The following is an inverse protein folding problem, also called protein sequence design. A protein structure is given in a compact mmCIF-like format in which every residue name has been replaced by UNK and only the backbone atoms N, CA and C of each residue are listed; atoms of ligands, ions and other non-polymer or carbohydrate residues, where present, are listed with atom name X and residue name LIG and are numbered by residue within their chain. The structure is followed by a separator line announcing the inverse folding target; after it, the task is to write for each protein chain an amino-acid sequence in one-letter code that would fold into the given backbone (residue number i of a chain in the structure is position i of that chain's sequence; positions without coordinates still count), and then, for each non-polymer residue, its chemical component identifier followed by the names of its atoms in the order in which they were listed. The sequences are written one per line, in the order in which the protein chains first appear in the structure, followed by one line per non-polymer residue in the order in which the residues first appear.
data_IF_449925489541
#
_entry.id   IF_449925489541
#
_cell.length_a   1.000
_cell.length_b   1.000
_cell.length_c   1.000
_cell.angle_alpha   90.00
_cell.angle_beta   90.00
_cell.angle_gamma   90.00
#
_symmetry.space_group_name_H-M   'P 1'
#
loop_
_entity.id
_entity.type
_entity.pdbx_description
1 polymer ?
#
# COMPACT_ATOMS: atom_id res chain seq x y z
N UNK A 1 -0.97 0.17 -11.72
CA UNK A 1 -1.00 -0.57 -10.31
C UNK A 1 0.15 -1.89 -10.76
N UNK A 2 1.48 -0.94 -11.32
CA UNK A 2 2.62 -2.41 -12.07
C UNK A 2 3.58 -2.35 -10.25
N UNK A 3 3.25 -1.40 -9.21
CA UNK A 3 4.45 -1.99 -8.05
C UNK A 3 3.95 -3.34 -7.11
N UNK A 4 3.08 -4.33 -7.52
CA UNK A 4 3.00 -5.53 -6.94
C UNK A 4 2.66 -6.53 -8.04
N UNK A 5 3.28 -6.53 -8.73
CA UNK A 5 3.60 -7.31 -10.35
C UNK A 5 5.04 -7.43 -9.95
N UNK A 6 5.16 -8.95 -9.68
CA UNK A 6 6.21 -9.72 -9.60
C UNK A 6 7.15 -9.33 -10.82
N UNK A 7 8.63 -9.38 -10.55
CA UNK A 7 9.34 -9.18 -11.75
C UNK A 7 10.08 -10.10 -12.15
N UNK A 8 10.10 -11.14 -11.24
CA UNK A 8 10.41 -12.55 -11.74
C UNK A 8 9.94 -13.90 -11.37
N UNK A 9 10.54 -14.94 -11.36
CA UNK A 9 9.60 -15.92 -10.74
C UNK A 9 9.72 -16.15 -9.40
N UNK A 10 10.73 -15.55 -8.74
CA UNK A 10 11.32 -15.88 -7.11
C UNK A 10 10.10 -15.18 -6.41
N UNK A 11 9.99 -13.84 -6.91
CA UNK A 11 9.02 -12.81 -6.35
C UNK A 11 6.95 -13.68 -6.71
N UNK A 12 6.87 -13.88 -8.11
CA UNK A 12 5.93 -14.49 -8.57
C UNK A 12 5.40 -15.44 -8.15
N UNK A 13 6.06 -16.72 -7.21
CA UNK A 13 5.76 -17.87 -6.46
C UNK A 13 6.15 -17.29 -4.77
N UNK A 14 6.96 -16.71 -4.52
CA UNK A 14 6.74 -15.86 -3.07
C UNK A 14 5.61 -15.17 -3.06
N UNK A 15 4.56 -14.54 -4.03
CA UNK A 15 3.64 -13.50 -3.46
C UNK A 15 2.54 -14.66 -2.88
N UNK A 16 2.54 -15.71 -3.16
CA UNK A 16 1.46 -16.51 -2.23
C UNK A 16 1.49 -16.84 -0.77
N UNK A 17 2.82 -16.40 -0.29
CA UNK A 17 3.49 -16.82 0.68
C UNK A 17 3.17 -15.59 1.59
N UNK A 18 3.50 -14.76 1.11
CA UNK A 18 3.84 -12.88 1.53
C UNK A 18 2.68 -12.37 1.89
N UNK A 19 1.37 -13.19 1.16
CA UNK A 19 -0.11 -13.04 1.77
C UNK A 19 -0.31 -13.11 3.17
N UNK A 20 0.80 -14.33 4.08
CA UNK A 20 0.32 -14.57 5.02
C UNK A 20 1.49 -13.35 6.17
N UNK A 21 2.31 -12.32 5.46
CA UNK A 21 3.31 -11.51 5.92
C UNK A 21 2.34 -10.29 6.57
N UNK A 22 2.42 -9.87 7.52
CA UNK A 22 2.43 -8.65 8.32
C UNK A 22 2.55 -7.79 7.69
N UNK A 23 3.94 -7.43 6.57
CA UNK A 23 4.66 -6.37 5.68
C UNK A 23 3.81 -5.96 4.63
N UNK A 24 4.32 -4.78 4.87
CA UNK A 24 3.66 -3.89 3.24
C UNK A 24 3.98 -4.62 2.33
N UNK A 25 3.14 -5.46 1.73
CA UNK A 25 3.62 -5.98 0.72
C UNK A 25 2.57 -6.47 -0.53
N UNK A 26 1.82 -7.32 -0.32
CA UNK A 26 0.83 -7.38 -0.93
C UNK A 26 -0.25 -6.56 -0.40
N UNK A 27 -0.70 -6.10 0.58
CA UNK A 27 -1.89 -5.37 1.49
C UNK A 27 -1.01 -3.86 1.32
N UNK A 28 -1.58 -3.20 0.95
CA UNK A 28 -1.06 -1.51 1.83
C UNK A 28 -2.08 -0.85 2.17
N UNK A 29 -3.53 -0.94 2.21
CA UNK A 29 -4.40 0.22 2.90
C UNK A 29 -4.47 -0.74 3.83
N UNK A 30 -5.27 -1.86 4.17
CA UNK A 30 -5.85 -2.80 5.52
C UNK A 30 -4.54 -4.62 5.30
N UNK A 31 -3.89 -4.25 6.47
CA UNK A 31 -2.73 -5.41 6.42
C UNK A 31 -3.76 -6.44 7.05
N UNK A 32 -3.99 -8.07 5.87
CA UNK A 32 -5.26 -8.70 5.89
C UNK A 32 -4.91 -10.25 6.04
N UNK A 33 -3.16 -10.37 6.74
CA UNK A 33 -2.56 -11.53 6.71
C UNK A 33 -3.61 -13.21 6.39
N UNK A 34 -3.25 -13.98 5.03
CA UNK A 34 -4.12 -14.92 4.87
C UNK A 34 -2.93 -15.91 4.83
N UNK A 35 -3.01 -17.57 5.29
CA UNK A 35 -2.11 -18.37 5.32
C UNK A 35 -2.77 -19.75 4.11
N UNK A 36 -4.29 -18.93 3.86
CA UNK A 36 -4.76 -20.53 3.20
C UNK A 36 -4.51 -20.17 1.68
N UNK A 37 -3.87 -19.27 0.96
CA UNK A 37 -3.20 -19.51 -0.35
C UNK A 37 -2.39 -20.32 -0.42
N UNK A 38 -0.93 -20.14 0.78
CA UNK A 38 0.45 -20.67 0.94
C UNK A 38 -0.07 -22.25 1.01
N UNK A 39 -0.89 -22.36 2.37
CA UNK A 39 -1.67 -23.95 2.63
C UNK A 39 -2.13 -24.42 1.16
N UNK A 40 -3.19 -23.65 0.22
CA UNK A 40 -3.32 -24.41 -0.84
C UNK A 40 -2.15 -24.91 -1.64
N UNK A 41 -1.41 -24.15 -1.91
CA UNK A 41 0.12 -24.65 -2.70
C UNK A 41 0.91 -25.59 -2.16
N UNK A 42 0.85 -25.64 -0.31
CA UNK A 42 1.59 -26.76 0.30
C UNK A 42 0.97 -27.73 -0.01
N UNK A 43 -0.21 -27.96 0.11
CA UNK A 43 -1.46 -29.16 -0.15
C UNK A 43 -1.28 -29.78 -1.31
N UNK A 44 -1.74 -28.81 -2.25
CA UNK A 44 -1.74 -29.24 -3.75
C UNK A 44 -0.30 -30.12 -3.99
N UNK A 45 0.86 -29.38 -4.04
CA UNK A 45 2.22 -29.90 -3.86
C UNK A 45 2.73 -31.01 -3.18
N UNK A 46 2.18 -31.48 -1.97
CA UNK A 46 2.01 -32.41 -0.81
C UNK A 46 1.46 -33.92 -1.74
N UNK A 47 0.34 -33.09 -2.06
CA UNK A 47 -0.71 -34.47 -3.17
C UNK A 47 0.13 -34.89 -4.19
N UNK A 48 0.44 -34.19 -5.07
CA UNK A 48 1.08 -34.40 -6.07
C UNK A 48 2.33 -35.20 -6.28
N UNK A 49 3.28 -34.98 -5.11
CA UNK A 49 4.59 -35.87 -4.35
C UNK A 49 4.30 -36.78 -3.92
N UNK A 50 3.45 -37.21 -3.45
CA UNK A 50 3.03 -38.71 -2.88
C UNK A 50 2.30 -39.29 -3.97
N UNK A 51 1.64 -39.01 -4.62
CA UNK A 51 1.03 -39.62 -6.04
C UNK A 51 1.85 -39.70 -7.35
N UNK A 52 2.76 -39.13 -7.04
CA UNK A 52 3.90 -39.39 -8.34
C UNK A 52 5.16 -40.93 -7.18
N UNK A 53 5.28 -40.23 -6.19
CA UNK A 53 5.80 -41.45 -5.31
C UNK A 53 4.73 -42.90 -5.02
N UNK A 54 3.95 -43.24 -5.03
CA UNK A 54 2.82 -44.34 -5.09
C UNK A 54 3.10 -44.68 -6.29
N UNK A 55 2.85 -43.90 -7.49
CA UNK A 55 3.10 -44.47 -8.77
C UNK A 55 4.33 -45.55 -8.93
N UNK A 56 5.35 -44.96 -8.34
CA UNK A 56 6.08 -45.10 -8.39
C UNK A 56 6.72 -46.64 -7.74
N UNK A 57 6.48 -47.11 -6.47
CA UNK A 57 6.68 -47.68 -5.40
C UNK A 57 5.86 -49.24 -5.94
N UNK A 58 4.21 -48.77 -6.03
CA UNK A 58 3.05 -49.99 -6.15
C UNK A 58 3.14 -50.30 -7.88
N UNK A 59 3.93 -49.92 -8.73
CA UNK A 59 3.21 -49.59 -10.19
C UNK A 59 2.15 -49.13 -10.68
N UNK A 60 1.72 -49.14 -11.72
CA UNK A 60 0.62 -48.95 -12.31
C UNK A 60 -0.72 -49.41 -12.26
N UNK A 61 -1.01 -50.14 -11.55
CA UNK A 61 -1.43 -50.95 -11.45
C UNK A 61 -3.54 -51.03 -10.37
N UNK A 62 -3.34 -50.08 -10.08
CA UNK A 62 -4.63 -49.30 -9.38
C UNK A 62 -4.82 -47.69 -9.18
N UNK A 63 -5.10 -46.99 -10.07
CA UNK A 63 -5.63 -45.83 -10.23
C UNK A 63 -6.83 -45.22 -10.61
N UNK A 64 -7.59 -46.38 -10.79
CA UNK A 64 -9.45 -46.00 -10.46
C UNK A 64 -9.42 -45.66 -9.08
N UNK A 65 -9.31 -44.97 -8.27
CA UNK A 65 -9.69 -44.63 -7.02
C UNK A 65 -10.47 -43.00 -7.53
N UNK A 66 -10.31 -42.81 -8.22
CA UNK A 66 -10.90 -41.89 -8.56
C UNK A 66 -12.35 -41.76 -9.50
N UNK A 67 -12.63 -42.77 -9.80
CA UNK A 67 -13.61 -43.61 -10.41
C UNK A 67 -14.78 -44.12 -10.09
N UNK A 68 -14.56 -44.30 -9.01
CA UNK A 68 -14.90 -45.95 -8.04
C UNK A 68 -15.89 -45.73 -6.96
N UNK A 69 -15.48 -44.34 -6.16
CA UNK A 69 -16.97 -43.90 -4.67
C UNK A 69 -18.32 -43.62 -6.19
N UNK A 70 -18.99 -44.31 -6.23
CA UNK A 70 -20.22 -44.16 -6.61
C UNK A 70 -21.47 -44.08 -5.31
N UNK A 71 -20.46 -44.10 -4.09
CA UNK A 71 -22.06 -43.79 -3.02
C UNK A 71 -21.52 -42.56 -2.46
N UNK A 72 -21.90 -41.52 -2.06
CA UNK A 72 -21.70 -40.62 -1.14
C UNK A 72 -20.77 -39.53 -1.02
N UNK A 73 -21.19 -38.90 -1.81
CA UNK A 73 -20.75 -37.36 -1.34
C UNK A 73 -19.40 -36.57 -1.00
N UNK A 74 -18.53 -36.85 -1.90
CA UNK A 74 -17.15 -36.06 -2.05
C UNK A 74 -16.69 -35.81 -2.95
N UNK A 75 -17.10 -34.63 -3.68
CA UNK A 75 -17.01 -34.09 -5.48
C UNK A 75 -15.88 -34.78 -6.03
N UNK A 76 -16.09 -35.20 -7.47
CA UNK A 76 -15.68 -35.85 -8.49
C UNK A 76 -14.37 -34.96 -8.44
N UNK A 77 -13.15 -36.24 -8.37
CA UNK A 77 -11.71 -35.88 -8.30
C UNK A 77 -11.32 -35.00 -10.04
N UNK A 78 -12.40 -34.81 -10.34
CA UNK A 78 -12.53 -33.91 -11.77
C UNK A 78 -12.58 -32.62 -11.37
N UNK A 79 -13.92 -31.92 -10.65
CA UNK A 79 -14.14 -30.84 -10.20
C UNK A 79 -13.33 -30.14 -9.56
N UNK A 80 -12.16 -30.88 -8.87
CA UNK A 80 -11.03 -30.26 -7.73
C UNK A 80 -10.13 -30.17 -8.77
N UNK A 81 -9.57 -31.34 -9.57
CA UNK A 81 -8.56 -30.66 -10.45
C UNK A 81 -8.94 -29.34 -11.58
N UNK A 82 -10.52 -29.01 -11.65
CA UNK A 82 -10.71 -27.71 -12.39
C UNK A 82 -10.75 -26.48 -11.48
N UNK A 83 -11.27 -26.80 -10.54
CA UNK A 83 -11.00 -25.72 -9.41
C UNK A 83 -9.98 -25.52 -9.18
N UNK A 84 -8.90 -26.12 -9.25
CA UNK A 84 -7.24 -25.98 -9.20
C UNK A 84 -6.88 -25.31 -10.52
N UNK A 85 -7.45 -25.79 -11.74
CA UNK A 85 -6.63 -24.72 -12.77
C UNK A 85 -7.35 -23.65 -13.35
N UNK A 86 -8.68 -23.30 -12.82
CA UNK A 86 -9.77 -22.26 -12.47
C UNK A 86 -8.89 -20.94 -11.39
N UNK A 87 -8.22 -21.86 -10.12
CA UNK A 87 -7.68 -20.70 -9.43
C UNK A 87 -6.27 -20.41 -10.13
N UNK A 88 -5.89 -21.70 -10.63
CA UNK A 88 -3.96 -21.18 -11.15
C UNK A 88 -4.02 -20.02 -11.99
N UNK A 89 -5.33 -20.19 -12.90
CA UNK A 89 -5.50 -19.06 -13.92
C UNK A 89 -5.95 -17.87 -13.72
N UNK A 90 -6.77 -17.84 -12.49
CA UNK A 90 -7.57 -16.39 -11.47
C UNK A 90 -5.99 -15.64 -11.44
N UNK A 91 -5.35 -16.75 -10.93
CA UNK A 91 -4.39 -16.31 -9.39
C UNK A 91 -3.01 -15.69 -10.48
N UNK A 92 -2.89 -16.17 -11.71
CA UNK A 92 -2.04 -15.54 -12.92
C UNK A 92 -2.54 -14.16 -13.53
N UNK A 93 -3.74 -14.34 -13.67
CA UNK A 93 -4.13 -13.19 -13.95
C UNK A 93 -4.26 -12.10 -12.96
N UNK A 94 -4.20 -12.29 -11.84
CA UNK A 94 -4.25 -11.56 -10.86
C UNK A 94 -2.97 -10.66 -10.45
N UNK A 95 -2.19 -11.76 -10.45
CA UNK A 95 -0.30 -11.18 -10.56
C UNK A 95 -0.09 -10.35 -12.06
N UNK A 96 -0.51 -11.00 -12.50
CA UNK A 96 -0.41 -10.10 -14.40
C UNK A 96 -0.76 -8.83 -14.50
N UNK A 97 -2.07 -8.49 -13.89
CA UNK A 97 -2.74 -7.20 -13.62
C UNK A 97 -2.44 -6.61 -12.40
N UNK A 98 -1.91 -6.67 -11.06
CA UNK A 98 -1.48 -5.90 -10.16
C UNK A 98 -0.90 -7.01 -9.31
N UNK A 99 -1.34 -7.89 -8.47
CA UNK A 99 -0.48 -8.48 -7.46
C UNK A 99 -1.24 -7.45 -6.33
N UNK A 100 -2.09 -7.01 -6.20
CA UNK A 100 -2.50 -6.17 -5.08
C UNK A 100 -3.55 -7.30 -4.05
N UNK A 101 -3.42 -7.01 -2.98
CA UNK A 101 -4.21 -8.40 -2.58
C UNK A 101 -6.23 -7.87 -2.43
N UNK A 102 -6.10 -6.30 -2.55
CA UNK A 102 -7.65 -6.34 -2.82
C UNK A 102 -8.62 -6.42 -3.60
N UNK A 103 -7.37 -6.71 -4.67
CA UNK A 103 -8.08 -7.86 -5.92
C UNK A 103 -8.54 -9.09 -6.10
N UNK A 104 -7.53 -9.77 -4.73
CA UNK A 104 -7.82 -11.15 -4.76
C UNK A 104 -8.55 -11.24 -4.20
N UNK A 105 -9.66 -10.72 -3.87
CA UNK A 105 -10.92 -11.04 -3.18
C UNK A 105 -12.02 -12.22 -3.77
N UNK A 106 -11.72 -12.43 -5.46
CA UNK A 106 -12.50 -13.26 -5.99
C UNK A 106 -11.48 -14.65 -5.80
N UNK A 107 -10.17 -15.07 -5.73
CA UNK A 107 -9.34 -15.98 -5.30
C UNK A 107 -9.56 -16.78 -4.06
N UNK A 108 -9.58 -15.34 -2.91
CA UNK A 108 -9.56 -15.90 -1.87
C UNK A 108 -10.94 -17.14 -0.86
N UNK A 109 -11.84 -16.46 -1.62
CA UNK A 109 -13.08 -16.76 -1.79
C UNK A 109 -13.40 -18.75 -1.85
N UNK A 110 -11.84 -19.09 -2.95
CA UNK A 110 -12.36 -20.39 -3.14
C UNK A 110 -11.14 -21.28 -2.49
N UNK A 111 -10.22 -20.26 -2.36
CA UNK A 111 -9.16 -20.84 -1.33
C UNK A 111 -9.42 -22.04 -0.54
N UNK A 112 -10.31 -21.51 0.63
CA UNK A 112 -10.46 -22.12 1.77
C UNK A 112 -11.20 -23.62 1.50
N UNK A 113 -12.59 -23.40 0.79
CA UNK A 113 -13.09 -24.80 0.35
C UNK A 113 -11.77 -26.10 -0.61
N UNK A 114 -11.32 -25.29 -1.23
CA UNK A 114 -10.65 -25.99 -2.24
C UNK A 114 -9.20 -26.25 -1.54
N UNK A 115 -8.47 -25.75 -0.63
CA UNK A 115 -7.71 -26.06 0.50
C UNK A 115 -7.81 -27.31 1.22
N UNK A 116 -9.17 -27.18 1.93
CA UNK A 116 -9.96 -28.45 2.85
C UNK A 116 -10.27 -29.50 1.76
N UNK A 117 -10.90 -29.56 0.57
CA UNK A 117 -11.03 -30.32 -0.20
C UNK A 117 -9.65 -30.98 -1.03
N UNK A 118 -9.12 -30.52 -1.00
CA UNK A 118 -7.05 -31.13 -1.75
C UNK A 118 -6.96 -31.70 -0.10
N UNK A 119 -6.79 -31.39 0.74
CA UNK A 119 -6.11 -32.40 2.30
C UNK A 119 -6.64 -33.42 2.56
N UNK A 120 -8.42 -33.33 1.91
CA UNK A 120 -8.68 -34.37 1.97
C UNK A 120 -8.91 -36.00 1.47
N UNK A 121 -8.26 -35.20 0.40
CA UNK A 121 -7.56 -36.24 -0.68
C UNK A 121 -5.97 -36.74 -0.74
N UNK A 122 -5.69 -36.41 0.63
CA UNK A 122 -4.07 -36.70 1.02
C UNK A 122 -4.36 -37.94 1.86
N UNK A 123 -3.86 -38.64 1.20
CA UNK A 123 -3.39 -40.30 1.83
C UNK A 123 -3.23 -40.35 2.85
N UNK A 124 -3.37 -39.66 3.96
CA UNK A 124 -3.19 -39.80 5.26
C UNK A 124 -4.67 -39.76 6.57
N UNK A 125 -4.54 -40.62 7.83
CA UNK A 125 -5.40 -41.03 8.25
C UNK A 125 -5.91 -40.11 8.67
N UNK A 126 -7.38 -40.00 9.39
CA UNK A 126 -8.32 -39.48 8.99
C UNK A 126 -7.86 -38.01 10.76
N UNK A 127 -7.65 -38.56 11.27
CA UNK A 127 -6.82 -37.90 12.58
C UNK A 127 -6.11 -36.54 12.42
N UNK A 128 -5.03 -37.30 11.34
CA UNK A 128 -4.17 -36.47 10.77
C UNK A 128 -4.63 -35.32 10.15
N UNK A 129 -5.76 -35.61 9.48
CA UNK A 129 -6.41 -34.46 8.32
C UNK A 129 -6.86 -33.83 9.81
N UNK A 130 -7.79 -34.00 10.29
CA UNK A 130 -8.32 -33.28 11.15
C UNK A 130 -7.58 -32.29 12.13
N UNK A 131 -6.57 -32.86 12.53
CA UNK A 131 -5.54 -32.26 13.05
C UNK A 131 -4.82 -31.13 12.57
N UNK A 132 -4.44 -31.43 11.28
CA UNK A 132 -4.09 -30.22 10.30
C UNK A 132 -4.68 -29.27 9.39
N UNK A 133 -6.31 -29.46 9.54
CA UNK A 133 -7.51 -28.47 9.51
C UNK A 133 -7.19 -27.67 11.01
N UNK A 134 -7.40 -28.07 12.21
CA UNK A 134 -7.27 -27.58 13.13
C UNK A 134 -6.11 -27.05 13.68
N UNK A 135 -5.21 -27.01 13.39
CA UNK A 135 -3.83 -25.84 13.15
C UNK A 135 -3.73 -25.30 12.22
N UNK A 136 -4.22 -24.87 10.45
CA UNK A 136 -4.64 -23.95 9.80
C UNK A 136 -5.67 -23.15 10.46
N UNK A 137 -6.61 -23.54 10.93
CA UNK A 137 -7.47 -22.59 11.28
C UNK A 137 -6.78 -21.90 12.78
N UNK A 138 -6.07 -22.67 13.55
CA UNK A 138 -5.78 -21.72 14.76
C UNK A 138 -4.77 -21.19 14.27
N UNK A 139 -3.92 -21.18 13.47
CA UNK A 139 -2.85 -20.45 13.26
C UNK A 139 -3.63 -19.24 12.12
N UNK A 140 -4.29 -19.40 11.22
CA UNK A 140 -5.48 -18.20 10.30
C UNK A 140 -5.86 -17.28 11.42
N UNK A 141 -6.33 -18.28 12.71
CA UNK A 141 -6.94 -17.45 13.55
C UNK A 141 -5.48 -16.31 14.23
N UNK A 142 -4.60 -17.23 14.80
CA UNK A 142 -3.49 -15.81 15.08
C UNK A 142 -3.35 -14.96 14.50
N UNK A 143 -3.26 -15.53 13.44
CA UNK A 143 -2.71 -14.23 12.16
C UNK A 143 -3.85 -13.21 12.53
N UNK A 144 -5.17 -13.29 12.10
CA UNK A 144 -6.25 -12.16 11.96
C UNK A 144 -6.12 -11.67 13.54
N UNK A 145 -5.98 -12.02 14.52
CA UNK A 145 -5.69 -11.58 16.21
C UNK A 145 -4.79 -10.70 15.93
N UNK A 146 -3.52 -11.24 15.53
CA UNK A 146 -2.38 -10.39 15.60
C UNK A 146 -2.48 -9.50 14.36
N UNK A 147 -2.87 -9.70 13.22
CA UNK A 147 -2.95 -8.72 12.30
C UNK A 147 -3.95 -7.01 12.72
N UNK A 148 -4.52 -6.91 13.37
CA UNK A 148 -5.25 -5.97 13.97
C UNK A 148 -3.84 -4.85 14.31
N UNK A 149 -3.16 -3.85 13.31
CA UNK A 149 -2.21 -3.24 13.57
C UNK A 149 -2.51 -1.90 14.66
N UNK A 150 -3.78 -1.88 14.75
CA UNK A 150 -3.97 -1.08 15.76
C UNK A 150 -5.20 -1.02 16.62
N UNK A 151 -6.04 -2.43 16.53
CA UNK A 151 -6.87 -2.43 17.10
C UNK A 151 -8.36 -1.58 16.44
N UNK A 152 -7.92 -0.46 15.59
CA UNK A 152 -8.77 0.83 14.87
C UNK A 152 -9.65 0.43 14.30
N UNK A 153 -10.08 -0.65 13.93
CA UNK A 153 -11.15 -1.16 13.35
C UNK A 153 -11.91 -2.34 14.34
N UNK A 154 -11.20 -2.58 15.11
CA UNK A 154 -11.88 -3.17 16.54
C UNK A 154 -12.59 -2.16 17.37
N UNK A 155 -12.14 -1.56 17.14
CA UNK A 155 -12.04 0.22 17.84
C UNK A 155 -13.62 0.52 17.79
N UNK A 156 -13.76 0.36 16.00
CA UNK A 156 -15.66 -0.15 16.46
C UNK A 156 -16.34 -1.24 17.04
N UNK A 157 -15.76 -1.12 18.78
CA UNK A 157 -16.30 -1.65 19.46
C UNK A 157 -17.58 -1.33 20.12
N UNK A 158 -18.03 0.61 19.52
CA UNK A 158 -18.86 1.15 19.63
C UNK A 158 -19.99 0.44 18.59
N UNK A 159 -21.09 -0.45 19.00
CA UNK A 159 -21.90 -1.70 18.18
C UNK A 159 -22.09 -0.49 17.07
N UNK A 160 -22.34 -1.20 15.68
CA UNK A 160 -22.93 -0.94 14.60
C UNK A 160 -24.14 -0.15 15.01
N UNK A 161 -24.71 0.55 16.04
CA UNK A 161 -25.82 1.24 17.07
C UNK A 161 -25.47 2.55 17.30
N UNK A 162 -24.13 2.70 16.79
CA UNK A 162 -23.71 4.44 17.27
C UNK A 162 -24.01 5.14 16.03
N UNK A 163 -24.43 6.53 16.50
CA UNK A 163 -24.56 7.87 15.25
C UNK A 163 -22.90 7.66 14.71
N UNK A 164 -22.90 7.61 13.28
CA UNK A 164 -21.37 7.59 12.87
C UNK A 164 -20.64 8.27 13.54
N UNK A 165 -19.06 6.79 13.30
CA UNK A 165 -17.68 6.96 14.57
C UNK A 165 -17.11 8.62 14.40
N UNK A 166 -17.61 9.68 13.51
CA UNK A 166 -17.44 10.72 13.30
C UNK A 166 -18.33 12.02 13.27
N UNK A 167 -19.12 11.35 14.29
CA UNK A 167 -19.94 12.65 14.32
C UNK A 167 -19.75 14.24 14.92
N UNK A 168 -18.88 13.87 15.76
CA UNK A 168 -17.95 14.88 16.21
C UNK A 168 -17.60 15.99 14.71
N UNK A 169 -16.83 15.10 13.98
CA UNK A 169 -16.96 15.86 12.62
C UNK A 169 -17.51 17.80 12.26
N UNK A 170 -18.92 17.35 12.71
CA UNK A 170 -19.99 18.80 12.30
C UNK A 170 -19.45 19.71 13.28
N UNK A 171 -19.50 19.42 14.44
CA UNK A 171 -19.07 20.35 15.92
C UNK A 171 -17.53 20.95 15.33
N UNK A 172 -17.09 20.15 15.08
CA UNK A 172 -15.83 20.43 14.40
C UNK A 172 -15.41 21.67 13.25
N UNK A 173 -16.55 21.38 11.97
CA UNK A 173 -16.39 22.09 10.82
C UNK A 173 -17.16 23.04 10.98
N UNK A 174 -18.08 23.01 11.56
CA UNK A 174 -19.46 24.16 11.53
C UNK A 174 -19.37 25.16 12.21
N UNK A 175 -18.26 25.64 12.86
CA UNK A 175 -17.70 27.16 13.34
C UNK A 175 -16.98 27.66 12.28
N UNK A 176 -16.36 26.58 11.63
CA UNK A 176 -15.21 27.08 10.67
C UNK A 176 -15.89 27.61 9.47
N UNK A 177 -17.05 27.13 9.21
CA UNK A 177 -17.50 27.39 7.89
C UNK A 177 -16.69 27.44 6.78
N UNK A 178 -15.99 26.20 6.38
CA UNK A 178 -14.98 25.81 5.33
C UNK A 178 -15.56 26.37 3.84
N UNK A 179 -14.90 26.25 3.07
CA UNK A 179 -15.23 26.68 1.47
C UNK A 179 -14.45 25.93 0.75
N UNK A 180 -13.00 25.36 1.32
CA UNK A 180 -12.09 24.84 1.05
C UNK A 180 -11.79 24.03 2.49
N UNK A 181 -11.67 22.43 1.98
CA UNK A 181 -10.97 21.65 3.57
C UNK A 181 -10.09 21.53 2.41
N UNK A 182 -8.97 21.40 3.45
CA UNK A 182 -7.31 20.63 2.76
C UNK A 182 -7.14 19.58 4.02
N UNK A 183 -6.88 18.60 3.04
CA UNK A 183 -6.11 17.51 4.10
C UNK A 183 -4.42 17.68 3.55
N UNK A 184 -3.90 17.47 4.42
CA UNK A 184 -2.44 17.24 4.36
C UNK A 184 -2.05 15.56 4.23
N UNK A 185 -3.11 14.81 4.51
CA UNK A 185 -2.86 13.64 4.77
C UNK A 185 -3.30 12.64 3.13
N UNK A 186 -3.15 11.03 2.96
CA UNK A 186 -3.71 10.81 1.90
C UNK A 186 -5.20 10.60 1.76
N UNK A 187 -5.77 10.51 0.77
CA UNK A 187 -7.48 10.78 -0.09
C UNK A 187 -8.20 9.81 1.31
N UNK A 188 -7.70 8.64 1.38
CA UNK A 188 -8.54 8.34 2.49
C UNK A 188 -8.94 8.79 3.63
N UNK A 189 -8.21 9.43 4.46
CA UNK A 189 -8.53 10.68 5.55
C UNK A 189 -9.50 11.78 5.12
N UNK A 190 -9.67 12.29 3.71
CA UNK A 190 -10.62 13.06 3.45
C UNK A 190 -12.05 12.28 3.18
N UNK A 191 -12.31 11.17 3.22
CA UNK A 191 -13.24 10.34 2.98
C UNK A 191 -13.99 10.34 4.01
N UNK A 192 -13.56 10.33 5.12
CA UNK A 192 -14.15 10.64 6.43
C UNK A 192 -15.10 12.14 6.63
N UNK A 193 -15.05 12.85 5.69
CA UNK A 193 -15.45 14.29 5.77
C UNK A 193 -16.60 14.37 4.88
N UNK A 194 -17.02 13.07 3.95
CA UNK A 194 -17.81 13.49 2.81
C UNK A 194 -19.41 13.23 3.10
N UNK A 195 -19.97 13.23 4.54
CA UNK A 195 -21.21 12.82 5.02
C UNK A 195 -21.64 13.71 5.70
N UNK A 196 -20.62 15.09 5.71
CA UNK A 196 -20.93 16.27 6.71
C UNK A 196 -21.39 17.32 6.44
N UNK A 197 -22.36 18.23 6.41
CA UNK A 197 -22.97 19.54 6.21
C UNK A 197 -21.71 20.11 5.67
N UNK A 198 -20.80 20.67 6.20
CA UNK A 198 -20.09 21.59 6.12
C UNK A 198 -19.10 20.89 4.94
N UNK A 199 -18.78 19.60 4.88
CA UNK A 199 -18.05 18.73 3.71
C UNK A 199 -19.27 18.98 2.29
N UNK A 200 -20.32 18.72 2.48
CA UNK A 200 -20.87 18.99 1.16
C UNK A 200 -20.96 20.52 0.87
N UNK A 201 -20.89 21.30 1.78
CA UNK A 201 -20.76 22.66 0.68
C UNK A 201 -19.36 23.29 0.69
N UNK A 202 -18.18 22.55 0.72
CA UNK A 202 -17.09 22.67 0.98
C UNK A 202 -15.93 22.27 -0.37
N UNK A 203 -15.40 22.63 -1.04
CA UNK A 203 -14.26 22.09 -1.99
C UNK A 203 -13.29 20.94 -0.80
N UNK A 204 -13.06 19.71 -1.21
CA UNK A 204 -12.37 18.85 -0.45
C UNK A 204 -10.86 18.00 -1.32
N UNK A 205 -9.97 19.11 -0.92
CA UNK A 205 -8.44 18.80 -1.85
C UNK A 205 -7.67 18.19 -0.73
N UNK A 206 -6.92 17.10 -1.29
CA UNK A 206 -5.86 16.47 -0.44
C UNK A 206 -4.24 16.96 -1.49
N UNK A 207 -3.71 17.62 -0.25
CA UNK A 207 -2.53 18.17 -0.49
C UNK A 207 -1.07 17.05 -0.69
N UNK A 208 -1.03 16.36 -0.31
CA UNK A 208 -0.76 14.74 -0.20
C UNK A 208 -0.28 14.73 -1.92
N UNK A 209 -2.02 14.80 -2.39
CA UNK A 209 -1.93 13.98 -3.77
C UNK A 209 -1.20 15.07 -4.89
N UNK A 210 -1.76 16.49 -4.83
CA UNK A 210 -0.87 17.51 -5.37
C UNK A 210 0.01 17.57 -5.75
N UNK A 211 0.67 17.33 -4.22
CA UNK A 211 2.09 17.73 -3.96
C UNK A 211 2.86 16.25 -4.73
N UNK A 212 2.21 15.31 -4.95
CA UNK A 212 2.84 14.06 -5.42
C UNK A 212 2.89 14.01 -6.75
N UNK A 213 1.98 14.39 -7.52
CA UNK A 213 1.88 14.67 -8.96
C UNK A 213 3.03 15.41 -9.29
N UNK A 214 3.47 16.40 -8.73
CA UNK A 214 4.88 17.38 -9.28
C UNK A 214 3.97 18.50 -9.51
N UNK A 215 5.26 19.70 -9.50
CA UNK A 215 4.95 21.00 -9.78
C UNK A 215 3.95 21.45 -10.60
N UNK A 216 4.20 21.31 -11.91
CA UNK A 216 3.73 21.29 -13.29
C UNK A 216 2.45 19.97 -13.62
N UNK A 217 1.60 19.74 -12.30
CA UNK A 217 0.95 18.69 -12.70
C UNK A 217 -0.34 19.47 -12.90
N UNK A 218 -1.57 19.05 -13.71
CA UNK A 218 -2.78 19.45 -13.76
C UNK A 218 -3.36 19.87 -12.78
N UNK A 219 -3.51 18.60 -11.72
CA UNK A 219 -3.64 18.29 -9.91
C UNK A 219 -2.93 19.31 -8.94
N UNK A 220 -1.71 19.69 -9.54
CA UNK A 220 -1.32 20.64 -8.91
C UNK A 220 -1.70 21.95 -9.22
N UNK A 221 -1.67 22.71 -9.93
CA UNK A 221 -2.37 23.42 -10.97
C UNK A 221 -3.98 24.50 -10.30
N UNK A 222 -4.53 22.92 -10.44
CA UNK A 222 -6.13 22.71 -9.44
C UNK A 222 -6.05 22.83 -8.29
N UNK A 223 -5.43 22.90 -7.09
CA UNK A 223 -5.14 23.02 -5.87
C UNK A 223 -4.81 24.35 -5.66
N UNK A 224 -3.39 24.70 -6.67
CA UNK A 224 -3.06 26.14 -6.05
C UNK A 224 -4.32 27.23 -6.55
N UNK A 225 -4.90 26.49 -7.81
CA UNK A 225 -6.50 27.49 -8.00
C UNK A 225 -7.37 27.31 -7.15
N UNK A 226 -7.70 26.41 -6.48
CA UNK A 226 -8.75 26.12 -5.57
C UNK A 226 -8.15 27.05 -4.43
N UNK A 227 -6.90 26.89 -3.64
CA UNK A 227 -6.48 27.61 -2.45
C UNK A 227 -6.54 29.24 -3.04
N UNK A 228 -6.19 29.75 -4.30
CA UNK A 228 -6.66 31.16 -4.28
C UNK A 228 -8.11 31.98 -4.53
N UNK A 229 -8.69 31.03 -4.70
CA UNK A 229 -10.54 31.23 -4.90
C UNK A 229 -10.83 30.67 -3.42
N UNK A 230 -10.45 29.78 -2.48
CA UNK A 230 -10.97 29.92 -1.14
C UNK A 230 -10.69 31.11 -0.35
N UNK A 231 -12.34 31.41 0.13
CA UNK A 231 -11.80 32.40 1.48
C UNK A 231 -11.83 32.13 2.75
N UNK A 232 -12.25 30.82 2.90
CA UNK A 232 -12.18 29.94 4.28
C UNK A 232 -11.64 28.90 3.87
N UNK A 233 -10.08 28.71 3.80
CA UNK A 233 -9.38 27.42 3.57
C UNK A 233 -9.31 27.09 5.48
N UNK A 234 -9.70 25.51 5.12
CA UNK A 234 -9.52 24.90 6.68
C UNK A 234 -8.49 23.81 6.64
N UNK A 235 -7.40 23.37 7.05
CA UNK A 235 -7.25 22.53 7.42
C UNK A 235 -7.61 21.65 8.06
N UNK A 236 -7.85 19.95 7.57
CA UNK A 236 -8.35 19.25 8.35
C UNK A 236 -7.33 17.85 8.69
N UNK A 237 -6.74 17.34 9.66
CA UNK A 237 -5.63 15.74 10.23
C UNK A 237 -6.66 15.59 10.79
N UNK A 238 -6.21 13.53 10.61
CA UNK A 238 -6.82 12.73 11.75
C UNK A 238 -5.66 12.20 12.38
N UNK A 239 -5.95 12.01 13.60
CA UNK A 239 -4.81 11.02 14.07
C UNK A 239 -5.15 10.23 14.83
N UNK A 240 -4.37 8.91 14.64
CA UNK A 240 -4.85 7.72 15.11
C UNK A 240 -3.60 7.63 16.57
N UNK A 241 -4.40 7.82 18.07
CA UNK A 241 -3.74 8.34 18.65
C UNK A 241 -2.78 7.10 19.38
N UNK A 242 -3.80 5.89 19.09
CA UNK A 242 -2.46 4.64 19.21
C UNK A 242 -0.96 4.22 18.97
N UNK A 243 -0.64 5.69 17.96
CA UNK A 243 0.30 5.18 16.88
C UNK A 243 1.26 6.86 17.51
N UNK A 244 0.57 7.49 18.62
CA UNK A 244 1.55 9.18 18.99
C UNK A 244 1.85 8.46 20.24
N UNK A 245 2.91 8.67 20.78
CA UNK A 245 3.76 8.66 21.91
C UNK A 245 3.15 9.53 22.82
N UNK A 246 2.12 9.38 23.94
CA UNK A 246 0.80 10.82 24.64
C UNK A 246 2.23 11.69 25.23
N UNK A 247 3.98 11.67 25.16
CA UNK A 247 4.30 12.93 25.29
C UNK A 247 4.50 13.46 24.43
N UNK A 248 4.11 13.31 22.32
CA UNK A 248 4.04 13.91 21.62
C UNK A 248 2.50 14.57 20.93
N UNK A 249 1.86 13.71 21.70
CA UNK A 249 0.22 14.48 21.60
C UNK A 249 0.43 16.13 21.66
N UNK A 250 1.02 16.83 22.17
CA UNK A 250 1.29 18.19 22.12
C UNK A 250 1.90 18.61 21.22
N UNK A 251 2.93 17.99 19.98
CA UNK A 251 3.63 18.26 19.32
C UNK A 251 2.93 17.84 18.07
N UNK A 252 1.87 17.01 18.19
CA UNK A 252 1.47 16.65 16.61
C UNK A 252 0.30 17.58 15.81
N UNK A 253 0.36 18.80 16.87
CA UNK A 253 -0.75 19.81 16.14
C UNK A 253 -0.09 20.67 15.18
N UNK A 254 1.50 20.19 15.48
CA UNK A 254 2.60 21.05 14.33
C UNK A 254 3.35 19.87 13.76
N UNK A 255 3.02 19.76 13.10
CA UNK A 255 4.10 18.83 12.41
C UNK A 255 4.77 19.58 10.84
N UNK A 256 6.31 19.74 11.35
CA UNK A 256 6.67 20.48 10.37
C UNK A 256 6.55 19.84 8.44
N UNK A 257 6.52 19.10 8.78
CA UNK A 257 5.56 18.30 7.31
C UNK A 257 4.58 18.99 6.86
N UNK A 258 3.98 19.20 7.47
CA UNK A 258 2.02 19.72 7.51
C UNK A 258 2.23 21.17 6.95
N UNK A 259 3.10 21.94 7.71
CA UNK A 259 3.19 23.48 7.82
C UNK A 259 4.77 23.65 6.45
N UNK A 260 5.05 22.80 6.21
CA UNK A 260 6.37 22.94 4.95
C UNK A 260 4.92 22.88 3.75
N UNK A 261 4.51 21.64 3.37
CA UNK A 261 3.43 21.61 2.69
C UNK A 261 2.67 22.66 2.12
N UNK A 262 1.49 23.46 3.36
CA UNK A 262 0.97 24.72 3.55
C UNK A 262 1.75 25.82 2.33
N UNK A 263 3.11 26.15 3.68
CA UNK A 263 3.82 26.76 3.18
C UNK A 263 4.13 27.18 1.67
N UNK A 264 4.58 26.04 1.03
CA UNK A 264 4.68 26.20 -0.38
C UNK A 264 3.47 26.58 -1.29
N UNK A 265 1.90 26.74 -0.61
CA UNK A 265 1.07 27.38 -1.06
C UNK A 265 0.32 28.87 -0.61
N UNK A 266 1.43 29.42 0.18
CA UNK A 266 1.08 30.59 1.03
C UNK A 266 0.14 30.86 1.74
N UNK A 267 0.06 29.32 2.78
CA UNK A 267 -0.70 29.51 3.75
C UNK A 267 0.09 28.56 4.93
N UNK A 268 -0.59 29.55 6.04
CA UNK A 268 -0.04 29.35 7.79
C UNK A 268 -1.24 28.46 8.48
N UNK A 269 -1.47 27.81 9.32
CA UNK A 269 -2.37 27.51 10.49
C UNK A 269 -2.63 28.77 11.14
N UNK A 270 -4.38 28.83 11.26
CA UNK A 270 -4.46 29.99 12.31
C UNK A 270 -4.69 29.47 13.51
N UNK A 271 -3.71 29.23 14.68
CA UNK A 271 -3.64 28.53 15.58
C UNK A 271 -4.78 28.92 16.64
N UNK A 272 -5.71 29.92 16.41
CA UNK A 272 -6.50 30.24 17.48
C UNK A 272 -7.91 29.69 16.99
N UNK A 273 -7.49 29.59 15.55
CA UNK A 273 -9.30 29.09 14.90
C UNK A 273 -9.33 27.18 15.42
N UNK A 274 -7.97 26.77 15.80
CA UNK A 274 -8.30 25.51 16.27
C UNK A 274 -8.74 24.70 16.52
N UNK A 275 -9.61 23.69 16.58
CA UNK A 275 -10.49 22.98 16.70
C UNK A 275 -10.07 21.44 16.98
N UNK A 276 -10.35 20.39 18.13
CA UNK A 276 -10.08 19.16 18.08
C UNK A 276 -11.71 18.51 18.59
N UNK A 277 -11.42 17.38 18.51
CA UNK A 277 -12.25 16.59 19.16
C UNK A 277 -11.89 15.29 18.86
N UNK A 278 -12.05 14.29 20.23
CA UNK A 278 -11.50 12.77 20.19
C UNK A 278 -13.20 11.98 19.38
N UNK A 279 -12.30 11.05 18.34
CA UNK A 279 -13.35 10.12 18.42
C UNK A 279 -13.70 8.87 18.61
N UNK A 280 -14.62 8.38 18.82
CA UNK A 280 -14.91 6.48 19.46
C UNK A 280 -13.83 6.03 19.23
N UNK A 281 -13.05 6.12 17.79
CA UNK A 281 -12.31 5.16 17.57
C UNK A 281 -10.79 5.42 18.04
N UNK A 282 -9.97 6.48 18.96
CA UNK A 282 -9.26 7.02 19.58
C UNK A 282 -8.43 7.63 18.33
N UNK A 283 -9.16 8.12 17.57
CA UNK A 283 -8.34 9.26 16.56
C UNK A 283 -8.83 10.63 17.03
N UNK A 284 -7.90 11.52 16.80
CA UNK A 284 -7.96 13.02 17.26
C UNK A 284 -7.85 13.24 15.99
N UNK A 285 -9.00 14.27 15.72
CA UNK A 285 -9.48 14.82 14.85
C UNK A 285 -9.19 16.22 14.55
N UNK A 286 -8.45 17.07 14.15
CA UNK A 286 -8.29 18.41 14.11
C UNK A 286 -8.86 19.18 12.70
N UNK A 287 -9.32 20.54 13.06
CA UNK A 287 -9.44 21.25 12.07
C UNK A 287 -9.67 22.89 12.45
N UNK A 288 -8.45 23.45 11.27
CA UNK A 288 -7.35 24.52 11.67
C UNK A 288 -8.24 25.71 10.46
N UNK A 289 -8.30 26.73 10.73
CA UNK A 289 -8.67 27.83 9.73
C UNK A 289 -7.02 27.95 9.26
N UNK A 290 -7.35 28.25 7.72
CA UNK A 290 -5.69 28.84 7.23
C UNK A 290 -5.79 30.39 7.09
N UNK A 291 -4.89 31.41 7.38
CA UNK A 291 -4.33 32.91 6.99
C UNK A 291 -3.70 32.37 5.71
N UNK A 292 -3.52 33.35 4.84
CA UNK A 292 -2.79 33.88 3.61
C UNK A 292 -2.04 34.09 4.23
N UNK A 293 -0.30 33.65 3.73
CA UNK A 293 0.92 34.37 4.11
C UNK A 293 1.60 35.43 2.59
N UNK A 294 1.66 35.97 2.65
CA UNK A 294 2.42 36.44 1.44
C UNK A 294 2.92 35.45 0.67
N UNK A 295 3.01 34.89 -0.03
CA UNK A 295 3.33 33.59 -0.91
C UNK A 295 4.96 33.88 -1.55
N UNK A 296 5.28 33.65 -0.36
CA UNK A 296 7.13 33.19 -1.08
C UNK A 296 6.71 32.22 -2.04
N UNK A 297 6.12 32.67 -3.27
CA UNK A 297 6.67 31.71 -4.14
C UNK A 297 7.78 31.24 -4.90
N UNK A 298 7.56 30.03 -3.97
CA UNK A 298 9.36 29.69 -3.86
C UNK A 298 9.56 29.37 -4.69
N UNK A 299 10.37 30.46 -5.75
CA UNK A 299 10.75 30.72 -7.01
C UNK A 299 11.37 29.14 -7.42
N UNK A 300 10.42 28.10 -8.49
CA UNK A 300 10.46 26.90 -8.36
C UNK A 300 11.82 26.52 -8.55
N UNK A 301 12.02 25.58 -6.92
CA UNK A 301 13.18 25.38 -7.15
C UNK A 301 13.70 24.59 -8.12
N UNK A 302 15.05 25.13 -8.98
CA UNK A 302 15.61 24.24 -10.21
C UNK A 302 16.08 23.10 -9.87
N UNK A 303 16.46 22.20 -9.99
CA UNK A 303 17.09 21.45 -9.54
C UNK A 303 19.06 21.73 -9.83
N UNK A 304 19.96 21.08 -9.37
CA UNK A 304 21.06 21.66 -9.61
C UNK A 304 21.18 20.64 -10.77
N UNK A 305 21.70 21.47 -11.76
CA UNK A 305 22.42 20.89 -12.83
C UNK A 305 23.15 19.71 -13.04
N UNK A 306 24.16 19.06 -12.72
CA UNK A 306 24.52 18.02 -11.87
C UNK A 306 23.40 16.82 -11.48
N UNK A 307 22.70 16.78 -10.86
CA UNK A 307 21.56 16.58 -10.05
C UNK A 307 20.69 16.26 -11.19
N UNK A 308 20.69 17.01 -12.22
CA UNK A 308 19.48 16.98 -13.30
C UNK A 308 20.04 16.17 -14.45
N UNK A 309 21.16 16.42 -14.59
CA UNK A 309 21.93 15.57 -16.06
C UNK A 309 22.19 14.22 -15.49
N UNK A 310 22.49 14.09 -13.94
CA UNK A 310 23.05 12.32 -13.62
C UNK A 310 21.29 11.57 -13.78
N UNK A 311 19.80 12.05 -13.25
CA UNK A 311 18.49 12.06 -13.65
C UNK A 311 18.51 11.66 -14.88
N UNK A 312 18.51 12.20 -15.86
CA UNK A 312 18.55 12.03 -17.26
C UNK A 312 19.17 11.47 -17.43
N UNK A 313 20.50 10.81 -17.31
CA UNK A 313 21.26 9.86 -17.45
C UNK A 313 21.10 8.70 -17.34
N UNK A 314 20.01 8.61 -16.00
CA UNK A 314 19.76 7.47 -15.42
C UNK A 314 18.35 7.07 -15.91
N UNK A 315 17.46 7.77 -16.68
CA UNK A 315 16.53 7.12 -17.63
C UNK A 315 17.00 7.32 -18.68
N UNK A 316 17.90 7.87 -19.36
CA UNK A 316 17.94 7.30 -20.70
C UNK A 316 18.81 6.04 -20.46
N UNK A 317 19.09 5.09 -19.68
CA UNK A 317 20.06 4.62 -19.69
C UNK A 317 19.47 3.08 -19.29
N UNK A 318 18.22 3.16 -18.33
CA UNK A 318 17.19 2.50 -17.49
C UNK A 318 15.81 2.60 -18.21
N UNK A 319 16.00 3.54 -19.20
CA UNK A 319 14.42 3.77 -19.70
C UNK A 319 13.22 2.96 -19.74
N UNK A 320 13.65 1.63 -20.26
CA UNK A 320 12.49 0.47 -20.09
C UNK A 320 12.48 -0.35 -18.52
N UNK A 321 13.02 -0.09 -17.59
CA UNK A 321 13.75 -0.72 -16.74
C UNK A 321 12.89 0.21 -16.04
N UNK A 322 12.92 1.48 -15.86
CA UNK A 322 12.44 2.54 -14.72
C UNK A 322 11.10 3.30 -15.51
N UNK A 323 10.38 2.75 -16.66
CA UNK A 323 9.10 2.88 -16.68
C UNK A 323 7.95 2.60 -15.93
N UNK A 324 6.84 2.95 -15.59
CA UNK A 324 6.74 4.46 -16.15
C UNK A 324 7.39 5.56 -15.38
N UNK A 325 7.47 7.42 -15.29
CA UNK A 325 8.23 8.08 -14.74
C UNK A 325 7.08 8.74 -14.18
N UNK A 326 7.53 8.48 -13.23
CA UNK A 326 6.35 9.08 -11.84
C UNK A 326 6.60 10.50 -11.21
N UNK A 327 6.60 10.98 -10.34
CA UNK A 327 6.48 12.32 -9.81
C UNK A 327 7.96 12.58 -9.57
N UNK A 328 8.29 13.74 -10.01
CA UNK A 328 9.66 14.54 -9.70
C UNK A 328 9.37 15.41 -8.73
N UNK A 329 10.20 15.70 -7.96
CA UNK A 329 10.55 17.18 -6.93
C UNK A 329 11.87 17.27 -6.31
N UNK A 330 11.44 18.65 -6.42
CA UNK A 330 13.65 19.22 -6.07
C UNK A 330 13.91 19.68 -4.76
N UNK A 331 14.69 19.45 -3.97
CA UNK A 331 15.13 19.33 -2.79
C UNK A 331 15.37 20.79 -2.19
N UNK A 332 15.64 21.02 -1.09
CA UNK A 332 15.78 22.50 -0.81
C UNK A 332 17.00 22.46 -0.96
N UNK A 333 17.62 21.69 -1.25
CA UNK A 333 19.17 21.82 -1.40
C UNK A 333 19.60 22.04 -2.79
N UNK A 334 18.73 21.65 -3.63
CA UNK A 334 18.69 21.32 -5.04
C UNK A 334 19.02 19.46 -5.91
N UNK A 335 19.02 19.16 -4.67
CA UNK A 335 19.16 17.63 -5.35
C UNK A 335 17.51 17.25 -5.84
N UNK A 336 17.52 16.22 -6.91
CA UNK A 336 16.59 16.03 -7.96
C UNK A 336 15.91 14.24 -7.03
N UNK A 337 14.79 14.16 -6.63
CA UNK A 337 13.73 13.18 -6.65
C UNK A 337 12.94 12.62 -7.32
N UNK A 338 13.25 11.73 -7.87
CA UNK A 338 12.11 11.02 -9.01
C UNK A 338 11.68 9.28 -8.31
N UNK A 339 10.38 9.70 -8.76
CA UNK A 339 9.77 8.49 -8.55
C UNK A 339 9.71 7.66 -9.43
N UNK A 340 9.62 5.90 -10.01
CA UNK A 340 9.87 5.01 -11.09
C UNK A 340 8.88 4.31 -10.41
N UNK A 341 8.38 3.47 -11.38
CA UNK A 341 7.46 2.55 -11.66
C UNK A 341 6.96 2.24 -10.67
N UNK A 342 5.90 3.14 -10.20
CA UNK A 342 4.25 3.86 -9.29
C UNK A 342 5.68 3.41 -7.79
N UNK A 343 6.47 3.86 -7.93
CA UNK A 343 6.92 4.34 -6.60
C UNK A 343 7.81 2.69 -5.90
N UNK A 344 8.15 1.62 -7.30
CA UNK A 344 9.23 0.56 -6.33
C UNK A 344 10.32 1.29 -6.33
N UNK A 345 11.12 2.01 -6.94
CA UNK A 345 12.48 2.81 -7.03
C UNK A 345 12.25 4.15 -6.43
N UNK A 346 12.74 4.60 -5.53
CA UNK A 346 12.86 6.02 -5.50
C UNK A 346 14.33 6.73 -5.76
N UNK A 347 14.80 7.49 -6.39
CA UNK A 347 16.14 7.63 -6.54
C UNK A 347 16.09 9.33 -6.43
N UNK A 348 16.95 9.63 -5.46
CA UNK A 348 17.76 11.03 -5.27
C UNK A 348 18.85 10.82 -6.03
N UNK A 349 19.23 12.11 -7.15
CA UNK A 349 19.93 12.29 -7.48
C UNK A 349 20.89 14.16 -6.59
N UNK A 350 21.46 13.77 -5.98
CA UNK A 350 22.75 14.62 -4.96
C UNK A 350 23.13 15.63 -5.81
N UNK A 351 23.22 17.06 -5.17
CA UNK A 351 23.79 18.28 -6.36
C UNK A 351 25.13 17.88 -6.58
N UNK A 352 25.69 17.05 -6.44
CA UNK A 352 27.19 16.53 -6.74
C UNK A 352 27.02 15.30 -8.07
N UNK A 353 26.01 15.02 -8.04
CA UNK A 353 25.37 13.94 -9.00
C UNK A 353 25.71 13.07 -8.85
N UNK A 354 25.60 12.68 -7.31
CA UNK A 354 25.61 10.85 -6.44
C UNK A 354 24.03 10.86 -6.86
N UNK A 355 23.83 9.34 -7.53
CA UNK A 355 22.38 8.73 -7.13
C UNK A 355 22.81 7.57 -5.92
N UNK A 356 21.33 7.90 -5.14
CA UNK A 356 20.98 7.08 -4.32
C UNK A 356 19.83 6.53 -4.52
N UNK A 357 19.78 5.12 -4.52
CA UNK A 357 18.11 4.29 -4.71
C UNK A 357 18.13 3.70 -3.46
N UNK A 358 16.35 4.06 -2.96
CA UNK A 358 16.15 3.68 -1.83
C UNK A 358 15.15 2.58 -2.66
N UNK A 359 14.47 1.49 -2.72
CA UNK A 359 13.67 0.42 -2.89
C UNK A 359 12.49 0.76 -1.80
N UNK A 360 11.03 0.78 -2.09
CA UNK A 360 10.05 1.32 -1.74
C UNK A 360 9.70 0.58 -0.12
N UNK A 361 10.61 -1.07 -0.14
CA UNK A 361 10.28 -1.68 1.18
C UNK A 361 11.93 -1.22 1.91
N UNK A 362 12.49 -0.44 1.29
CA UNK A 362 13.79 -0.08 2.06
C UNK A 362 13.58 0.52 3.19
N UNK A 363 14.04 0.83 4.13
CA UNK A 363 13.72 2.64 5.05
C UNK A 363 14.95 3.24 3.92
N UNK A 364 15.98 2.88 4.02
CA UNK A 364 17.07 3.99 3.64
C UNK A 364 17.34 4.09 2.23
N UNK A 365 17.74 5.17 1.82
CA UNK A 365 18.38 5.56 0.32
C UNK A 365 19.63 4.62 0.64
N UNK A 366 20.23 3.68 -0.63
CA UNK A 366 21.61 3.41 -0.25
C UNK A 366 22.35 4.12 -1.54
N UNK A 367 23.65 4.83 -1.82
CA UNK A 367 24.14 5.26 -2.54
C UNK A 367 24.56 4.08 -3.85
N UNK A 368 24.25 4.03 -5.37
CA UNK A 368 24.28 3.34 -5.97
C UNK A 368 25.62 4.16 -6.92
N UNK A 369 25.67 5.38 -7.07
CA UNK A 369 26.96 5.99 -8.13
C UNK A 369 27.08 7.40 -6.97
N UNK A 370 28.19 7.57 -6.87
CA UNK A 370 29.29 8.58 -6.64
C UNK A 370 29.32 9.85 -7.24
N UNK A 371 28.51 9.68 -8.34
CA UNK A 371 28.66 11.41 -8.99
C UNK A 371 29.76 11.57 -9.43
N UNK A 372 30.47 12.33 -9.18
CA UNK A 372 31.95 12.98 -10.25
C UNK A 372 33.14 11.71 -9.66
N UNK A 373 32.42 11.72 -8.38
CA UNK A 373 33.66 10.90 -7.42
C UNK A 373 33.82 9.86 -7.94
N UNK A 374 32.81 9.07 -8.49
CA UNK A 374 32.85 7.35 -9.05
C UNK A 374 33.98 7.67 -10.18
N UNK A 375 34.57 6.52 -10.06
CA UNK A 375 35.96 6.32 -11.06
C UNK A 375 35.38 5.74 -12.19
N UNK A 376 34.61 4.99 -12.61
CA UNK A 376 33.47 4.42 -13.42
C UNK A 376 33.05 5.40 -14.35
N UNK A 377 33.09 5.38 -15.85
CA UNK A 377 32.28 6.22 -16.60
C UNK A 377 30.61 5.73 -16.97
N UNK A 378 29.86 6.37 -17.20
CA UNK A 378 28.29 6.32 -17.14
C UNK A 378 28.06 5.42 -18.13
N UNK A 379 29.30 5.04 -19.40
CA UNK A 379 28.84 4.22 -20.70
C UNK A 379 29.37 2.67 -19.99
N UNK A 380 29.84 2.34 -18.86
CA UNK A 380 30.22 1.26 -18.15
C UNK A 380 29.56 0.63 -17.44
N UNK A 381 28.30 1.41 -16.94
CA UNK A 381 27.50 1.04 -15.66
C UNK A 381 26.50 0.07 -16.34
N UNK A 382 25.89 -0.82 -16.50
CA UNK A 382 24.38 -1.52 -16.31
C UNK A 382 23.35 -1.04 -15.63
N UNK A 383 21.77 -0.76 -16.22
CA UNK A 383 21.19 -0.46 -15.36
C UNK A 383 20.68 -1.01 -14.30
N UNK A 384 21.08 -2.31 -14.30
CA UNK A 384 20.99 -3.47 -13.37
C UNK A 384 21.97 -2.78 -11.95
N UNK A 385 22.87 -2.71 -12.41
CA UNK A 385 23.96 -2.68 -11.35
C UNK A 385 23.26 -0.79 -10.05
N UNK A 386 22.59 -0.43 -10.47
CA UNK A 386 22.00 0.92 -10.09
C UNK A 386 20.73 0.10 -9.63
N UNK A 387 19.91 -0.31 -10.46
CA UNK A 387 18.64 -0.06 -9.35
C UNK A 387 18.40 -2.53 -8.70
N UNK A 388 18.87 -3.24 -9.33
CA UNK A 388 19.03 -4.19 -8.76
C UNK A 388 19.66 -3.83 -6.84
N UNK A 389 18.67 -5.12 -5.99
CA UNK A 389 19.07 -4.70 -4.68
C UNK A 389 20.75 -4.92 -4.06
#
# INVERSE_FOLDING_TARGET
MSRFRPDGWRELLGRTFEMADFRGGVYVETIAPDLRPAVLVVAAATAMLLWVLRRRHFGSRHISGCERSGEAGYGSCRVVVAALLAWLVSWGAWLYVSGNGRYALVLLVLVGPLAGAVMWRLPIRNDWRWLALAIVFGAQGVLINSASPSQAWSMMRERWTSTHPFASLQELLEPLAPDLIIATQSQTMAALLVNTPAAKAAHILSLDFAASAGGHSQENLMAVRAMAQAKRPVLFEAYVLDFVDKSDEPRLYWRSTSQQLLARYGLTVDKASCRKAKSPLNTLLVACGLKRTPSTVTEALKPAPLAEASMNRLIELCGGSLWPLGASYVQPDGGLVQVFREARYIVRATIDGSLYVRWRQDVNFRQRWAGGRDPRKWSDIECDAIIRK
#
